data_IF_125562793946
#
_entry.id   IF_125562793946
#
_cell.length_a   1.000
_cell.length_b   1.000
_cell.length_c   1.000
_cell.angle_alpha   90.00
_cell.angle_beta   90.00
_cell.angle_gamma   90.00
#
_symmetry.space_group_name_H-M   'P 1'
#
loop_
_entity.id
_entity.type
_entity.pdbx_description
1 polymer ?
#
# COMPACT_ATOMS: atom_id res chain seq x y z
N UNK A 1 7.02 -18.34 -0.66
CA UNK A 1 7.04 -17.42 0.02
C UNK A 1 8.06 -16.39 0.06
N UNK A 2 8.53 -15.87 -0.78
CA UNK A 2 9.63 -15.20 -1.46
C UNK A 2 9.80 -13.98 -0.70
N UNK A 3 8.65 -13.60 -0.74
CA UNK A 3 8.63 -12.04 -0.03
C UNK A 3 9.15 -12.41 1.62
N UNK A 4 8.63 -13.19 2.09
CA UNK A 4 8.88 -13.56 3.65
C UNK A 4 10.14 -14.06 3.74
N UNK A 5 10.65 -15.07 3.03
CA UNK A 5 12.19 -15.18 3.09
C UNK A 5 13.15 -14.42 2.94
N UNK A 6 12.97 -13.59 1.70
CA UNK A 6 14.13 -12.54 1.60
C UNK A 6 13.82 -11.22 3.15
N UNK A 7 12.61 -11.10 3.38
CA UNK A 7 11.97 -10.26 3.99
C UNK A 7 12.67 -10.38 5.97
N UNK A 8 12.76 -11.55 5.90
CA UNK A 8 13.30 -12.36 7.75
C UNK A 8 11.99 -12.50 8.48
N UNK A 9 10.76 -12.92 7.47
CA UNK A 9 9.35 -13.38 8.11
C UNK A 9 8.19 -12.37 7.71
N UNK A 10 8.57 -10.98 7.32
CA UNK A 10 7.69 -9.76 7.40
C UNK A 10 8.45 -8.60 6.69
N UNK A 11 7.44 -7.95 6.08
CA UNK A 11 7.48 -6.57 5.13
C UNK A 11 6.31 -5.78 5.34
N UNK A 12 6.90 -4.30 4.80
CA UNK A 12 5.89 -3.40 4.78
C UNK A 12 5.34 -3.26 3.43
N UNK A 13 4.37 -2.60 3.08
CA UNK A 13 3.80 -2.34 1.53
C UNK A 13 3.60 -0.88 1.82
N UNK A 14 3.67 -0.83 -0.01
CA UNK A 14 3.24 0.97 -0.62
C UNK A 14 2.39 0.73 -1.69
N UNK A 15 1.54 1.01 -1.78
CA UNK A 15 0.67 1.33 -3.12
C UNK A 15 1.18 2.84 -3.45
N UNK A 16 1.39 3.06 -4.81
CA UNK A 16 1.69 4.32 -5.27
C UNK A 16 0.95 4.73 -5.75
N UNK A 17 -0.12 5.58 -6.58
CA UNK A 17 -0.51 5.83 -7.48
C UNK A 17 -0.51 7.38 -8.09
N UNK A 18 0.17 7.22 -9.25
CA UNK A 18 0.52 8.22 -10.29
C UNK A 18 0.61 8.43 -11.47
N UNK A 19 0.37 7.70 -12.04
CA UNK A 19 -0.05 7.69 -13.71
C UNK A 19 -1.02 9.33 -14.35
N UNK A 20 -1.83 8.29 -15.18
CA UNK A 20 -3.31 8.92 -15.18
C UNK A 20 -4.42 9.60 -13.98
N UNK A 21 -3.57 9.48 -12.67
CA UNK A 21 -4.12 9.78 -11.59
C UNK A 21 -4.52 11.77 -11.54
N UNK A 22 -6.21 11.35 -11.46
CA UNK A 22 -6.66 12.93 -11.50
C UNK A 22 -6.81 14.09 -10.16
N UNK A 23 -6.71 13.17 -8.94
CA UNK A 23 -6.19 14.10 -7.71
C UNK A 23 -4.63 14.27 -7.75
N UNK A 24 -4.28 15.63 -8.31
CA UNK A 24 -2.92 16.43 -8.24
C UNK A 24 -1.95 16.64 -6.59
N UNK A 25 -3.51 16.57 -5.92
CA UNK A 25 -3.03 17.02 -4.52
C UNK A 25 -2.27 16.01 -3.52
N UNK A 26 -2.87 15.01 -3.99
CA UNK A 26 -2.37 13.78 -3.63
C UNK A 26 -0.86 13.15 -4.29
N UNK A 27 -0.75 13.40 -5.37
CA UNK A 27 0.28 13.04 -6.45
C UNK A 27 1.76 14.00 -5.75
N UNK A 28 2.43 13.28 -4.88
CA UNK A 28 3.04 14.09 -4.01
C UNK A 28 4.95 13.31 -4.31
N UNK A 29 5.81 14.28 -4.37
CA UNK A 29 7.11 13.55 -4.43
C UNK A 29 7.55 12.23 -3.26
N UNK A 30 8.28 11.52 -4.03
CA UNK A 30 8.46 10.53 -2.84
C UNK A 30 9.16 10.60 -1.69
N UNK A 31 10.25 11.67 -1.83
CA UNK A 31 11.09 11.83 -1.14
C UNK A 31 10.06 12.57 0.30
N UNK A 32 8.80 13.13 0.03
CA UNK A 32 7.61 13.98 0.85
C UNK A 32 7.20 12.82 1.29
N UNK A 33 6.82 11.64 0.75
CA UNK A 33 6.23 10.18 1.33
C UNK A 33 6.96 10.04 2.35
N UNK A 34 8.61 9.36 2.25
CA UNK A 34 9.57 9.46 3.47
C UNK A 34 9.54 10.05 4.53
N UNK A 35 9.13 11.21 4.05
CA UNK A 35 9.55 12.14 5.19
C UNK A 35 8.10 12.44 6.18
N UNK A 36 6.81 11.66 5.43
CA UNK A 36 5.28 11.79 6.48
C UNK A 36 5.51 10.59 6.90
N UNK A 37 5.97 9.21 6.16
CA UNK A 37 5.84 8.00 7.01
C UNK A 37 6.83 7.23 7.19
N UNK A 38 8.25 7.40 6.26
CA UNK A 38 8.90 6.78 6.46
C UNK A 38 10.08 6.08 7.27
N UNK A 39 9.35 6.67 8.69
CA UNK A 39 9.54 7.11 10.37
C UNK A 39 8.92 5.43 11.30
N UNK A 40 7.49 5.76 10.29
CA UNK A 40 6.56 4.36 10.73
C UNK A 40 6.85 2.76 10.50
N UNK A 41 7.80 2.32 9.47
CA UNK A 41 8.09 1.26 9.09
C UNK A 41 9.82 1.10 9.87
N UNK A 42 9.43 0.01 9.95
CA UNK A 42 10.76 -0.99 10.88
C UNK A 42 12.11 -0.36 9.81
N UNK A 43 13.21 0.35 9.97
CA UNK A 43 14.52 0.44 9.49
C UNK A 43 14.91 -1.07 9.11
N UNK A 44 15.48 -0.96 7.73
CA UNK A 44 15.89 -2.45 7.32
C UNK A 44 14.74 -3.54 6.54
N UNK A 45 13.83 -3.50 6.99
CA UNK A 45 12.39 -3.91 6.38
C UNK A 45 12.50 -4.36 4.94
N UNK A 46 12.48 -5.37 4.81
CA UNK A 46 11.77 -5.58 2.85
C UNK A 46 10.78 -4.24 2.86
N UNK A 47 10.68 -3.57 1.49
CA UNK A 47 9.63 -2.88 0.93
C UNK A 47 9.10 -3.70 -0.27
N UNK A 48 7.79 -3.73 -0.07
CA UNK A 48 6.54 -3.93 -1.43
C UNK A 48 6.22 -2.72 -2.37
N UNK A 49 6.24 -2.52 -3.54
CA UNK A 49 5.65 -1.04 -3.82
C UNK A 49 4.84 -1.72 -5.14
N UNK A 50 3.21 -1.84 -4.73
CA UNK A 50 2.72 -1.60 -6.18
C UNK A 50 2.84 -0.40 -6.53
N UNK A 51 2.20 -0.07 -8.10
CA UNK A 51 2.49 1.45 -8.48
C UNK A 51 2.21 1.21 -9.87
N UNK A 52 1.92 2.28 -10.49
CA UNK A 52 1.77 2.48 -12.12
C UNK A 52 2.91 3.46 -12.84
N UNK A 53 3.78 3.69 -11.65
CA UNK A 53 4.97 4.57 -11.67
C UNK A 53 6.10 3.84 -12.61
N UNK A 54 6.62 3.93 -13.92
CA UNK A 54 7.11 3.30 -15.02
C UNK A 54 8.34 3.74 -14.29
N UNK A 55 8.90 5.22 -14.35
CA UNK A 55 10.12 5.57 -13.50
C UNK A 55 10.65 5.09 -12.37
N UNK A 56 10.87 3.88 -12.10
CA UNK A 56 11.68 3.68 -10.76
C UNK A 56 12.82 4.58 -10.28
N UNK A 57 13.51 5.73 -11.04
CA UNK A 57 14.05 6.58 -10.45
C UNK A 57 13.24 7.89 -9.32
N UNK A 58 11.81 7.81 -9.39
CA UNK A 58 11.18 8.10 -8.84
C UNK A 58 11.21 7.75 -7.22
N UNK A 59 11.65 6.22 -6.94
CA UNK A 59 11.78 5.69 -5.75
C UNK A 59 13.06 5.69 -5.03
N UNK A 60 14.05 6.97 -5.49
CA UNK A 60 15.36 6.61 -4.95
C UNK A 60 15.42 6.97 -3.37
N UNK A 61 14.48 8.33 -2.92
CA UNK A 61 14.39 8.54 -1.52
C UNK A 61 13.86 7.64 -1.26
N UNK A 62 13.26 6.62 -1.58
CA UNK A 62 13.42 5.08 -0.56
C UNK A 62 14.23 4.22 -0.25
N UNK A 63 15.23 4.44 -1.59
CA UNK A 63 16.35 3.61 -1.02
C UNK A 63 17.56 3.99 -0.24
N UNK A 64 17.17 5.53 0.30
CA UNK A 64 18.13 6.19 1.36
C UNK A 64 17.44 5.49 2.77
N UNK A 65 16.46 5.01 2.77
CA UNK A 65 16.07 3.90 3.94
C UNK A 65 15.70 2.44 4.32
N UNK A 66 15.56 2.34 2.97
CA UNK A 66 15.35 0.54 2.96
C UNK A 66 15.81 -0.21 1.83
N UNK A 67 16.89 -0.97 2.48
CA UNK A 67 17.94 -1.64 1.43
C UNK A 67 17.67 -2.44 0.91
N UNK A 68 16.46 -3.25 0.95
CA UNK A 68 15.58 -4.21 -0.17
C UNK A 68 14.17 -3.45 -0.18
N UNK A 69 14.11 -2.90 -1.72
CA UNK A 69 12.41 -2.91 -2.24
C UNK A 69 12.60 -3.57 -3.38
N UNK A 70 10.82 -3.97 -3.41
CA UNK A 70 10.43 -5.19 -4.35
C UNK A 70 9.47 -4.72 -5.27
N UNK A 71 8.91 -4.67 -5.91
CA UNK A 71 7.83 -4.54 -6.84
C UNK A 71 7.29 -6.00 -8.00
N UNK A 72 6.54 -6.10 -7.96
CA UNK A 72 5.55 -7.02 -8.57
C UNK A 72 6.47 -7.52 -10.28
N UNK A 73 7.23 -6.49 -10.95
CA UNK A 73 7.88 -6.90 -11.61
C UNK A 73 9.07 -7.87 -11.50
N UNK A 74 9.64 -7.81 -10.58
CA UNK A 74 11.17 -8.30 -9.91
C UNK A 74 10.45 -10.20 -9.63
N UNK A 75 9.37 -10.64 -9.77
CA UNK A 75 8.83 -11.48 -9.66
C UNK A 75 7.82 -12.31 -10.77
N UNK A 76 8.06 -11.83 -11.99
CA UNK A 76 7.51 -11.93 -13.30
C UNK A 76 7.84 -13.38 -13.85
N UNK A 77 9.39 -14.07 -13.24
CA UNK A 77 10.12 -15.11 -13.99
C UNK A 77 9.69 -15.91 -12.57
N UNK A 78 9.88 -15.53 -11.60
CA UNK A 78 9.48 -16.45 -10.28
C UNK A 78 8.59 -17.17 -10.65
N UNK A 79 6.95 -16.24 -10.31
CA UNK A 79 6.13 -16.70 -10.07
C UNK A 79 4.93 -16.85 -11.57
N UNK A 80 5.78 -17.15 -12.21
CA UNK A 80 5.38 -17.93 -13.99
C UNK A 80 4.04 -16.69 -14.56
N UNK A 81 4.47 -15.05 -14.04
CA UNK A 81 3.68 -14.46 -14.53
C UNK A 81 3.19 -13.83 -16.06
N UNK A 82 4.41 -14.24 -16.26
CA UNK A 82 4.54 -13.88 -18.22
C UNK A 82 3.51 -14.04 -19.01
N UNK A 83 2.78 -15.51 -18.31
CA UNK A 83 1.84 -15.83 -18.83
C UNK A 83 -0.03 -15.70 -18.39
N UNK A 84 0.23 -15.26 -17.58
CA UNK A 84 -1.29 -14.29 -17.09
C UNK A 84 -1.77 -13.30 -17.33
N UNK A 85 -3.16 -13.09 -17.48
CA UNK A 85 -3.35 -11.94 -18.18
C UNK A 85 -3.20 -10.60 -17.64
N UNK A 86 -2.26 -9.31 -17.95
CA UNK A 86 -2.13 -8.61 -17.00
C UNK A 86 -3.20 -7.65 -16.69
N UNK A 87 -4.02 -7.96 -16.87
CA UNK A 87 -5.61 -7.71 -15.91
C UNK A 87 -5.72 -7.72 -14.30
N UNK A 88 -5.32 -9.24 -14.18
CA UNK A 88 -4.64 -9.77 -13.15
C UNK A 88 -3.55 -9.21 -12.26
N UNK A 89 -2.69 -8.46 -12.72
CA UNK A 89 -1.60 -8.27 -12.23
C UNK A 89 -1.48 -7.58 -11.04
N UNK A 90 -2.66 -6.50 -11.22
CA UNK A 90 -2.94 -5.04 -9.96
C UNK A 90 -3.91 -6.24 -8.75
N UNK A 91 -4.94 -7.34 -9.52
CA UNK A 91 -5.17 -7.66 -7.94
C UNK A 91 -4.30 -8.98 -7.49
N UNK A 92 -2.74 -9.14 -8.24
CA UNK A 92 -1.61 -10.18 -7.09
C UNK A 92 -1.07 -8.92 -6.01
N UNK A 93 -0.89 -7.32 -6.87
CA UNK A 93 -0.25 -6.73 -6.18
C UNK A 93 -1.26 -5.97 -5.16
N UNK A 94 -2.54 -5.88 -5.06
CA UNK A 94 -3.47 -5.85 -3.98
C UNK A 94 -3.36 -7.00 -2.71
N UNK A 95 -3.29 -8.58 -3.32
CA UNK A 95 -3.15 -9.59 -2.20
C UNK A 95 -1.84 -9.76 -1.51
N UNK A 96 -0.74 -9.28 -2.63
CA UNK A 96 0.71 -8.83 -1.79
C UNK A 96 0.63 -7.50 -0.75
N UNK A 97 -0.03 -6.65 -0.93
CA UNK A 97 0.24 -5.47 -0.19
C UNK A 97 -0.94 -5.77 0.94
N UNK A 98 -1.49 -6.90 0.73
CA UNK A 98 -2.98 -6.70 2.23
C UNK A 98 -2.09 -7.33 3.18
N UNK A 99 -0.81 -8.31 2.91
CA UNK A 99 -0.16 -8.63 3.72
C UNK A 99 0.75 -8.27 4.45
N UNK A 100 1.30 -7.05 4.20
CA UNK A 100 2.63 -6.29 4.60
C UNK A 100 2.22 -6.06 6.24
N UNK A 101 3.20 -5.78 6.95
CA UNK A 101 2.94 -5.57 8.30
C UNK A 101 1.84 -3.90 8.81
N UNK A 102 2.86 -3.24 8.12
CA UNK A 102 2.45 -1.69 7.57
C UNK A 102 1.89 -1.67 6.49
N UNK A 103 1.15 -1.20 5.89
CA UNK A 103 0.39 -0.70 4.35
C UNK A 103 0.36 0.99 4.59
N UNK A 104 0.83 1.40 3.47
CA UNK A 104 0.83 3.02 3.05
C UNK A 104 0.22 2.57 1.88
N UNK A 105 -1.49 3.73 1.89
CA UNK A 105 -1.80 3.91 0.42
C UNK A 105 -1.93 4.86 -0.15
N UNK A 106 -2.42 5.26 -1.14
CA UNK A 106 -2.64 6.85 -1.52
C UNK A 106 -3.95 7.36 -1.65
N UNK A 107 -4.42 8.61 -1.09
CA UNK A 107 -5.84 8.73 -0.80
C UNK A 107 -6.51 8.76 -2.15
N UNK A 108 -7.60 8.99 -2.42
CA UNK A 108 -8.51 8.62 -3.31
C UNK A 108 -8.55 7.46 -4.26
N UNK A 109 -7.40 6.74 -3.84
CA UNK A 109 -7.47 5.48 -4.86
C UNK A 109 -8.31 4.16 -4.31
N UNK A 110 -9.13 4.14 -5.62
CA UNK A 110 -10.11 2.61 -5.47
C UNK A 110 -9.41 1.77 -5.12
N UNK A 111 -8.11 1.34 -5.72
CA UNK A 111 -6.96 0.28 -5.75
C UNK A 111 -6.85 0.37 -4.43
N UNK A 112 -6.09 1.22 -3.25
CA UNK A 112 -5.65 1.47 -1.66
C UNK A 112 -7.07 1.03 -1.36
N UNK A 113 -8.36 2.05 -1.60
CA UNK A 113 -9.30 1.25 -1.08
C UNK A 113 -9.51 -0.06 -0.83
N UNK A 114 -9.34 -0.96 -2.24
CA UNK A 114 -9.51 -2.36 -1.94
C UNK A 114 -8.80 -3.03 -1.26
N UNK A 115 -7.18 -2.98 -0.84
CA UNK A 115 -6.45 -3.47 -0.04
C UNK A 115 -6.60 -3.02 1.47
N UNK A 116 -6.87 -2.01 1.60
CA UNK A 116 -7.69 -1.74 2.84
C UNK A 116 -8.66 -2.45 3.36
N UNK A 117 -9.68 -2.90 2.84
CA UNK A 117 -10.72 -3.46 2.75
C UNK A 117 -10.72 -5.09 3.04
N UNK A 118 -9.60 -5.56 2.08
CA UNK A 118 -9.16 -6.54 2.73
C UNK A 118 -8.52 -6.68 3.95
N UNK A 119 -7.45 -6.00 4.35
CA UNK A 119 -6.92 -5.96 5.33
C UNK A 119 -7.58 -5.94 6.81
N UNK A 120 -8.73 -5.12 6.75
CA UNK A 120 -9.66 -4.92 7.49
C UNK A 120 -10.78 -6.23 7.72
N UNK A 121 -10.92 -7.06 6.80
CA UNK A 121 -11.58 -8.34 6.99
C UNK A 121 -10.27 -9.50 7.46
N UNK A 122 -9.44 -9.59 6.94
CA UNK A 122 -7.95 -9.95 7.59
C UNK A 122 -7.87 -9.75 9.14
N UNK A 123 -8.79 -8.92 9.48
CA UNK A 123 -8.74 -8.57 11.18
C UNK A 123 -7.12 -7.94 10.98
N UNK A 124 -5.94 -7.25 10.20
CA UNK A 124 -5.43 -6.58 10.56
C UNK A 124 -5.80 -5.52 11.48
N UNK A 125 -5.14 -4.61 12.10
CA UNK A 125 -5.12 -3.78 13.06
C UNK A 125 -5.11 -2.01 12.03
N UNK A 126 -6.37 -1.43 12.26
CA UNK A 126 -6.30 0.02 11.48
C UNK A 126 -5.14 0.66 11.56
N UNK A 127 -4.15 0.48 12.95
CA UNK A 127 -3.14 1.39 13.48
C UNK A 127 -2.12 0.82 12.81
N UNK A 128 -1.56 0.03 11.39
CA UNK A 128 -0.90 -0.90 10.67
C UNK A 128 -1.05 0.19 9.49
N UNK A 129 -2.65 0.87 9.02
CA UNK A 129 -2.58 1.07 7.30
C UNK A 129 -2.59 2.72 7.43
N UNK A 130 -1.38 3.42 6.56
CA UNK A 130 -1.37 4.64 6.61
C UNK A 130 -1.77 5.37 5.10
N UNK A 131 -1.77 6.81 5.16
CA UNK A 131 -1.54 7.31 2.98
C UNK A 131 -0.52 8.11 3.70
N UNK A 132 0.30 8.29 1.98
CA UNK A 132 1.93 8.91 2.16
C UNK A 132 1.98 10.44 2.06
N UNK A 133 0.55 10.71 1.73
CA UNK A 133 -0.02 12.21 2.55
C UNK A 133 -0.07 12.66 3.25
N UNK A 134 0.84 14.23 3.76
CA UNK A 134 0.62 13.98 5.73
C UNK A 134 -1.02 15.04 5.61
N UNK A 135 -1.82 15.37 5.03
CA UNK A 135 -3.01 15.72 4.99
C UNK A 135 -4.10 14.54 5.76
N UNK A 136 -3.98 13.29 5.18
CA UNK A 136 -4.46 12.10 4.95
C UNK A 136 -3.73 11.09 5.94
N UNK A 137 -2.37 10.85 6.73
CA UNK A 137 -1.29 10.06 7.15
C UNK A 137 -2.53 9.20 7.68
N UNK A 138 -3.06 9.95 8.76
CA UNK A 138 -3.49 9.20 10.12
C UNK A 138 -4.73 8.92 10.49
N UNK A 139 -5.53 9.05 8.95
CA UNK A 139 -7.03 9.18 8.83
C UNK A 139 -7.76 7.55 9.09
N UNK A 140 -6.87 6.39 8.83
CA UNK A 140 -7.21 5.17 9.97
C UNK A 140 -7.03 5.18 11.41
N UNK A 141 -6.17 5.89 11.70
CA UNK A 141 -5.86 6.37 13.37
C UNK A 141 -6.89 6.71 13.79
N UNK A 142 -7.65 7.40 13.32
CA UNK A 142 -8.97 7.93 14.20
C UNK A 142 -10.87 7.20 13.46
N UNK A 143 -11.16 6.70 14.50
CA UNK A 143 -12.61 6.41 13.71
C UNK A 143 -13.24 7.32 13.19
N UNK A 144 -14.14 7.48 11.96
CA UNK A 144 -14.83 7.91 11.23
C UNK A 144 -15.52 7.55 10.25
N UNK A 145 -16.95 8.34 11.03
CA UNK A 145 -18.17 8.29 10.23
C UNK A 145 -17.94 7.89 8.45
N UNK A 146 -18.52 7.14 7.64
CA UNK A 146 -18.49 7.50 6.15
C UNK A 146 -18.92 9.01 5.98
N UNK A 147 -18.10 9.52 4.79
CA UNK A 147 -18.35 10.76 4.56
C UNK A 147 -18.41 10.87 2.45
N UNK A 148 -19.23 11.87 2.80
CA UNK A 148 -19.36 12.04 1.13
C UNK A 148 -17.84 12.82 0.38
N UNK A 149 -17.28 12.73 -0.29
CA UNK A 149 -17.31 11.57 -1.74
C UNK A 149 -16.87 10.15 -1.02
N UNK A 150 -17.89 9.13 -1.21
CA UNK A 150 -17.72 7.87 -0.17
C UNK A 150 -15.94 7.09 -1.04
N UNK A 151 -15.26 7.39 -2.47
CA UNK A 151 -14.64 6.74 -2.91
C UNK A 151 -12.95 6.95 -2.17
N UNK A 152 -13.37 8.41 -1.55
CA UNK A 152 -11.82 8.57 -1.27
C UNK A 152 -10.83 7.54 -0.70
N UNK A 153 -11.50 6.53 0.28
CA UNK A 153 -11.09 5.78 0.65
C UNK A 153 -11.78 4.56 1.58
N UNK A 154 -11.83 3.60 2.16
CA UNK A 154 -12.26 2.99 2.59
C UNK A 154 -12.74 2.99 4.13
N UNK A 155 -13.61 2.64 5.13
CA UNK A 155 -14.42 2.94 5.94
C UNK A 155 -14.60 1.86 7.04
N UNK A 156 -13.90 1.97 8.40
CA UNK A 156 -13.60 0.87 8.91
C UNK A 156 -14.70 0.21 9.70
N UNK A 157 -15.92 0.90 10.05
CA UNK A 157 -17.58 0.53 9.50
C UNK A 157 -17.67 -0.59 8.96
N UNK A 158 -17.11 -1.00 7.90
CA UNK A 158 -17.35 -2.24 6.77
C UNK A 158 -16.75 -3.44 7.70
N UNK A 159 -15.47 -3.20 8.66
CA UNK A 159 -15.33 -4.42 9.06
C UNK A 159 -15.41 -4.58 10.53
N UNK A 160 -15.86 -3.25 11.22
CA UNK A 160 -16.02 -3.61 12.72
C UNK A 160 -17.21 -4.13 13.39
N UNK A 161 -17.04 -5.41 14.30
CA UNK A 161 -17.88 -5.56 14.38
C UNK A 161 -18.58 -6.35 13.47
N UNK A 162 -18.38 -6.99 12.14
CA UNK A 162 -18.80 -7.52 10.78
C UNK A 162 -19.75 -8.87 11.14
N UNK A 163 -19.13 -9.93 11.97
CA UNK A 163 -18.98 -11.16 12.62
C UNK A 163 -19.92 -10.82 13.94
N UNK A 164 -20.20 -9.60 14.57
CA UNK A 164 -20.95 -9.25 16.05
C UNK A 164 -22.53 -10.12 15.54
N UNK A 165 -23.25 -11.05 15.05
CA UNK A 165 -24.68 -11.02 15.22
C UNK A 165 -25.04 -12.07 15.72
#
# INVERSE_FOLDING_TARGET
NKLLEEGGGSYSSFHVRRGEFQYKEVKIPAANMMHNVGHLIPKGQLLFIATDEHNKTFFDAFHSRFPRIRYLDDFMDFADLKNINPNFLGMIDQVVCTRGDIFVGTWFSTFTGYITRMRGYMGYSDKTTFFGDLAHRDRYQQFEQPKFPFYMREWNTSWHNIDVV
#
